data_IF_592274666807
#
_entry.id   IF_592274666807
#
_cell.length_a   1.000
_cell.length_b   1.000
_cell.length_c   1.000
_cell.angle_alpha   90.00
_cell.angle_beta   90.00
_cell.angle_gamma   90.00
#
_symmetry.space_group_name_H-M   'P 1'
#
loop_
_entity.id
_entity.type
_entity.pdbx_description
1 polymer ?
#
# COMPACT_ATOMS: atom_id res chain seq x y z
N UNK A 1 6.99 18.10 4.44
CA UNK A 1 7.54 17.38 4.67
C UNK A 1 8.52 17.29 5.89
N UNK A 2 8.00 16.52 6.22
CA UNK A 2 8.75 16.07 7.91
C UNK A 2 10.37 15.86 8.32
N UNK A 3 10.60 15.19 6.98
CA UNK A 3 11.73 14.03 7.30
C UNK A 3 12.11 13.19 8.40
N UNK A 4 10.44 12.33 8.68
CA UNK A 4 10.66 11.84 9.84
C UNK A 4 10.16 10.24 9.48
N UNK A 5 10.56 9.29 10.41
CA UNK A 5 10.05 8.00 10.20
C UNK A 5 8.59 7.91 10.56
N UNK A 6 8.01 7.31 9.52
CA UNK A 6 6.58 6.74 9.31
C UNK A 6 6.01 5.93 10.97
N UNK A 7 7.21 5.36 11.46
CA UNK A 7 7.30 4.84 12.57
C UNK A 7 7.48 5.17 13.78
N UNK A 8 7.57 6.94 13.91
CA UNK A 8 7.71 7.80 14.88
C UNK A 8 6.99 7.73 16.37
N UNK A 9 7.46 7.52 17.01
CA UNK A 9 6.68 7.48 18.95
C UNK A 9 7.05 9.00 19.32
N UNK A 10 7.41 9.56 18.77
CA UNK A 10 7.67 11.19 19.35
C UNK A 10 6.30 11.94 19.19
N UNK A 11 6.04 12.23 20.57
CA UNK A 11 4.84 13.03 20.62
C UNK A 11 4.36 14.40 20.09
N UNK A 12 6.40 14.70 19.56
CA UNK A 12 5.83 16.64 19.16
C UNK A 12 5.89 16.19 17.65
N UNK A 13 6.60 15.41 17.29
CA UNK A 13 6.41 14.82 15.95
C UNK A 13 5.21 14.49 15.60
N UNK A 14 4.17 13.66 16.28
CA UNK A 14 2.81 13.36 16.01
C UNK A 14 1.97 14.37 16.56
N UNK A 15 2.47 15.36 16.60
CA UNK A 15 1.51 16.53 17.43
C UNK A 15 1.46 17.75 15.82
N UNK A 16 3.15 17.68 15.18
CA UNK A 16 3.30 18.07 14.16
C UNK A 16 2.66 17.43 13.26
N UNK A 17 1.88 16.32 12.64
CA UNK A 17 2.26 15.75 11.72
C UNK A 17 0.45 15.67 11.98
N UNK A 18 -0.54 15.97 13.21
CA UNK A 18 -1.76 15.68 13.14
C UNK A 18 -2.31 17.11 12.67
N UNK A 19 -1.59 18.76 12.33
CA UNK A 19 -1.61 19.71 12.59
C UNK A 19 -1.46 19.90 10.91
N UNK A 20 -0.69 19.23 10.36
CA UNK A 20 -0.73 19.01 8.95
C UNK A 20 -1.30 18.75 8.27
N UNK A 21 -1.89 17.24 9.04
CA UNK A 21 -3.20 16.38 8.33
C UNK A 21 -4.30 17.48 8.59
N UNK A 22 -4.88 18.05 9.25
CA UNK A 22 -5.57 19.06 9.51
C UNK A 22 -5.78 20.41 8.67
N UNK A 23 -4.57 20.95 8.74
CA UNK A 23 -4.55 21.77 7.26
C UNK A 23 -5.05 21.14 5.50
N UNK A 24 -4.69 19.47 5.37
CA UNK A 24 -5.46 19.14 4.66
C UNK A 24 -6.68 19.16 4.18
N UNK A 25 -7.47 18.96 5.13
CA UNK A 25 -9.06 18.59 5.45
C UNK A 25 -9.65 19.82 4.42
N UNK A 26 -9.67 21.31 3.81
CA UNK A 26 -10.26 21.78 2.78
C UNK A 26 -10.38 21.25 1.72
N UNK A 27 -9.36 20.21 1.77
CA UNK A 27 -8.99 20.27 -0.14
C UNK A 27 -9.02 18.50 0.03
N UNK A 28 -9.71 17.55 1.13
CA UNK A 28 -10.02 15.79 1.06
C UNK A 28 -11.62 15.89 0.42
N UNK A 29 -11.39 15.58 -0.22
CA UNK A 29 -12.96 14.92 -0.86
C UNK A 29 -13.50 13.65 -0.45
N UNK A 30 -12.70 13.04 0.06
CA UNK A 30 -13.28 11.47 0.73
C UNK A 30 -12.02 10.71 1.13
N UNK A 31 -12.15 9.97 2.05
CA UNK A 31 -11.68 9.27 2.91
C UNK A 31 -12.79 7.90 2.29
N UNK A 32 -11.31 6.90 1.19
CA UNK A 32 -11.99 5.60 0.81
C UNK A 32 -11.16 4.87 0.55
N UNK A 33 -11.34 3.49 0.89
CA UNK A 33 -10.00 2.50 0.37
C UNK A 33 -10.46 1.77 -0.79
N UNK A 34 -11.41 1.24 -0.96
CA UNK A 34 -11.54 0.39 -2.68
C UNK A 34 -11.84 0.99 -3.79
N UNK A 35 -12.36 2.35 -3.76
CA UNK A 35 -13.05 2.87 -5.14
C UNK A 35 -12.09 4.23 -5.11
N UNK A 36 -11.15 4.43 -4.36
CA UNK A 36 -10.36 6.12 -4.92
C UNK A 36 -10.00 6.05 -6.29
N UNK A 37 -9.70 4.64 -7.41
CA UNK A 37 -9.26 4.45 -8.53
C UNK A 37 -10.56 5.05 -9.38
N UNK A 38 -11.78 5.09 -9.22
CA UNK A 38 -12.90 4.93 -9.79
C UNK A 38 -13.10 6.64 -9.57
N UNK A 39 -12.67 7.49 -8.31
CA UNK A 39 -12.82 8.86 -8.16
C UNK A 39 -11.77 9.86 -9.32
N UNK A 40 -10.55 9.04 -9.58
CA UNK A 40 -9.66 9.36 -10.09
C UNK A 40 -10.24 9.31 -11.71
N UNK A 41 -10.67 8.21 -12.52
CA UNK A 41 -10.87 7.99 -13.48
C UNK A 41 -12.29 8.83 -13.46
N UNK A 42 -13.11 8.90 -13.06
CA UNK A 42 -14.19 9.81 -13.40
C UNK A 42 -13.75 11.44 -13.28
N UNK A 43 -12.58 11.74 -12.83
CA UNK A 43 -12.14 13.10 -13.11
C UNK A 43 -12.50 13.71 -11.26
N UNK A 44 -13.67 13.07 -10.60
CA UNK A 44 -14.08 13.41 -9.51
C UNK A 44 -13.37 14.28 -8.04
N UNK A 45 -11.93 13.65 -8.13
CA UNK A 45 -10.49 13.98 -7.87
C UNK A 45 -9.40 14.25 -8.55
N UNK A 46 -8.92 15.25 -8.61
CA UNK A 46 -7.36 15.20 -9.24
C UNK A 46 -6.07 14.57 -8.70
N UNK A 47 -6.24 14.25 -7.51
CA UNK A 47 -5.16 13.96 -6.61
C UNK A 47 -5.61 12.33 -5.35
N UNK A 48 -5.08 11.33 -5.52
CA UNK A 48 -5.20 10.23 -4.69
C UNK A 48 -3.70 10.10 -3.73
N UNK A 49 -3.73 9.15 -2.38
CA UNK A 49 -2.95 8.64 -1.92
C UNK A 49 -3.68 7.42 -1.60
N UNK A 50 -3.09 6.06 -1.80
CA UNK A 50 -3.67 5.18 -2.07
C UNK A 50 -2.44 3.89 -2.10
N UNK A 51 -3.40 2.74 -2.12
CA UNK A 51 -2.13 1.38 -2.97
C UNK A 51 -1.63 1.17 -3.79
N UNK A 52 -0.73 0.95 -4.39
CA UNK A 52 -0.02 0.93 -5.36
C UNK A 52 -1.16 0.10 -6.17
N UNK A 53 -1.99 -1.44 -6.15
CA UNK A 53 -2.33 -1.72 -7.12
C UNK A 53 -4.03 -0.97 -7.42
N UNK A 54 -4.31 0.10 -6.57
CA UNK A 54 -5.62 1.13 -7.27
C UNK A 54 -4.55 2.18 -8.00
N UNK A 55 -3.58 2.39 -7.98
CA UNK A 55 -2.73 3.19 -8.57
C UNK A 55 -2.71 2.23 -10.11
N UNK A 56 -2.53 1.06 -10.05
CA UNK A 56 -1.90 0.70 -11.23
C UNK A 56 -3.33 -0.07 -12.06
N UNK A 57 -4.56 -0.31 -11.38
CA UNK A 57 -6.35 -0.37 -11.69
C UNK A 57 -6.74 1.28 -12.35
N UNK A 58 -5.96 2.35 -11.98
CA UNK A 58 -6.68 3.49 -12.23
C UNK A 58 -5.79 4.14 -13.72
N UNK A 59 -4.93 3.49 -13.54
CA UNK A 59 -4.18 3.96 -15.18
C UNK A 59 -4.16 2.62 -16.40
N UNK A 60 -4.68 1.74 -15.89
CA UNK A 60 -5.19 1.14 -16.89
C UNK A 60 -6.43 1.68 -17.39
N UNK A 61 -7.44 2.19 -16.77
CA UNK A 61 -8.55 2.59 -16.92
C UNK A 61 -8.35 3.88 -17.35
N UNK A 62 -7.19 4.99 -17.32
CA UNK A 62 -7.12 6.43 -17.73
C UNK A 62 -5.22 6.15 -17.91
N UNK A 63 -5.32 6.19 -18.74
CA UNK A 63 -3.68 6.52 -19.55
C UNK A 63 -3.18 7.78 -19.46
N UNK A 64 -4.08 8.75 -18.99
CA UNK A 64 -3.37 10.44 -18.93
C UNK A 64 -2.76 10.74 -17.53
N UNK A 65 -3.37 9.71 -16.74
CA UNK A 65 -3.39 9.92 -15.02
C UNK A 65 -2.03 9.41 -15.00
N UNK A 66 -1.08 9.98 -13.84
CA UNK A 66 0.51 9.85 -13.47
C UNK A 66 0.49 9.09 -12.42
N UNK A 67 1.37 8.36 -11.88
CA UNK A 67 2.07 8.12 -10.72
C UNK A 67 3.20 9.25 -10.14
N UNK A 68 2.85 9.42 -9.12
CA UNK A 68 3.72 10.87 -8.42
C UNK A 68 4.12 10.07 -7.45
N UNK A 69 5.90 10.39 -7.35
CA UNK A 69 6.51 8.97 -6.08
C UNK A 69 6.69 10.37 -5.14
N UNK A 70 6.48 10.09 -3.92
CA UNK A 70 6.66 11.42 -2.97
C UNK A 70 8.88 11.08 -2.53
N UNK A 71 8.74 12.29 -2.22
CA UNK A 71 10.42 12.85 -2.08
C UNK A 71 11.12 12.21 -1.18
N UNK A 72 10.25 12.16 0.01
CA UNK A 72 10.05 11.84 1.54
C UNK A 72 9.90 10.39 1.44
N UNK A 73 10.25 9.25 0.70
CA UNK A 73 9.90 8.12 0.45
C UNK A 73 8.88 7.03 0.48
N UNK A 74 8.90 5.82 0.55
CA UNK A 74 7.70 5.10 0.58
C UNK A 74 7.41 4.42 1.67
N UNK A 75 6.42 4.02 2.27
CA UNK A 75 5.69 3.08 3.20
C UNK A 75 5.39 1.80 2.56
N UNK A 76 6.02 0.62 2.74
CA UNK A 76 6.02 -0.58 2.46
C UNK A 76 5.51 -1.71 3.80
N UNK A 77 5.20 -2.14 3.42
CA UNK A 77 4.24 -3.34 3.89
C UNK A 77 4.51 -4.97 3.44
N UNK A 78 3.84 -5.82 4.25
CA UNK A 78 4.44 -7.53 3.81
C UNK A 78 3.46 -7.91 4.23
N UNK A 79 2.60 -8.28 3.67
CA UNK A 79 1.16 -8.83 3.59
C UNK A 79 2.02 -11.26 3.71
N UNK A 80 1.78 -11.29 4.41
CA UNK A 80 2.02 -12.98 4.80
C UNK A 80 1.06 -14.08 5.26
N UNK A 81 1.03 -14.88 4.35
CA UNK A 81 0.30 -16.56 4.75
C UNK A 81 0.85 -17.56 5.70
N UNK A 82 0.41 -17.49 6.66
CA UNK A 82 0.62 -18.55 7.80
C UNK A 82 -0.02 -19.72 8.51
N UNK A 83 0.32 -20.71 8.67
CA UNK A 83 -0.27 -22.11 9.20
C UNK A 83 -0.41 -21.43 10.59
N UNK A 84 -1.47 -21.49 11.70
CA UNK A 84 -2.06 -21.77 12.91
C UNK A 84 -1.37 -23.06 13.53
N UNK A 85 -0.87 -22.76 14.93
CA UNK A 85 -0.61 -24.27 14.95
C UNK A 85 -1.22 -25.34 15.27
N UNK A 86 -2.37 -24.78 15.61
CA UNK A 86 -3.82 -25.82 16.13
C UNK A 86 -4.63 -25.96 14.54
N UNK A 87 -4.14 -25.86 13.16
CA UNK A 87 -5.00 -25.81 12.41
C UNK A 87 -5.23 -27.44 12.01
N UNK A 88 -6.69 -28.34 11.82
CA UNK A 88 -7.02 -29.01 11.61
C UNK A 88 -6.63 -29.71 10.41
N UNK A 89 -5.94 -28.89 9.44
CA UNK A 89 -5.91 -29.31 8.01
C UNK A 89 -4.45 -28.41 7.50
N UNK A 90 -3.55 -28.46 8.78
CA UNK A 90 -1.84 -28.00 8.17
C UNK A 90 -1.48 -28.58 6.95
N UNK A 91 -1.67 -30.40 6.82
CA UNK A 91 -0.94 -30.80 5.80
C UNK A 91 -1.33 -29.98 4.20
N UNK A 92 -2.51 -30.13 4.42
CA UNK A 92 -3.35 -29.35 3.17
C UNK A 92 -3.16 -27.74 2.69
N UNK A 93 -3.10 -27.11 3.93
CA UNK A 93 -2.92 -25.52 3.88
C UNK A 93 -1.15 -25.66 3.65
N UNK A 94 -0.38 -26.41 3.88
CA UNK A 94 1.04 -26.36 3.29
C UNK A 94 0.89 -26.54 2.10
N UNK A 95 0.28 -27.63 1.68
CA UNK A 95 0.28 -27.90 0.04
C UNK A 95 -0.15 -26.72 -0.85
N UNK A 96 -1.01 -26.30 -0.52
CA UNK A 96 -1.33 -24.64 -1.01
C UNK A 96 -0.51 -23.88 -1.23
N UNK A 97 -0.06 -23.59 -0.04
CA UNK A 97 1.17 -22.57 0.21
C UNK A 97 2.30 -22.78 -1.33
N UNK A 98 2.74 -23.91 -0.75
CA UNK A 98 3.85 -24.86 -1.95
C UNK A 98 3.18 -24.12 -3.14
N UNK A 99 1.80 -24.53 -3.51
CA UNK A 99 1.23 -24.55 -4.84
C UNK A 99 1.02 -22.91 -5.00
N UNK A 100 1.05 -22.29 -4.32
CA UNK A 100 1.03 -20.59 -4.46
C UNK A 100 2.41 -19.65 -4.60
N UNK A 101 3.57 -21.00 -4.40
CA UNK A 101 4.84 -20.76 -4.74
C UNK A 101 5.63 -20.93 -6.08
N UNK A 102 4.76 -21.82 -6.95
CA UNK A 102 4.68 -21.86 -8.39
C UNK A 102 5.00 -20.71 -8.79
N UNK A 103 6.21 -20.77 -9.43
CA UNK A 103 6.24 -19.28 -10.91
C UNK A 103 5.40 -19.18 -11.31
N UNK A 104 4.39 -20.09 -11.81
CA UNK A 104 3.10 -19.39 -13.03
C UNK A 104 2.36 -19.04 -12.22
N UNK A 105 2.02 -19.66 -11.33
CA UNK A 105 0.80 -19.42 -9.86
C UNK A 105 0.93 -18.27 -9.68
N UNK A 106 2.44 -17.99 -9.16
CA UNK A 106 2.73 -16.39 -8.31
C UNK A 106 2.36 -15.42 -9.11
N UNK A 107 3.11 -15.39 -10.82
CA UNK A 107 3.17 -14.58 -11.27
C UNK A 107 1.46 -14.24 -11.87
N UNK A 108 0.77 -15.04 -11.96
CA UNK A 108 -0.36 -15.17 -12.20
C UNK A 108 -1.52 -14.25 -11.10
N UNK A 109 -1.24 -14.98 -9.75
CA UNK A 109 -1.53 -13.99 -8.61
C UNK A 109 -1.10 -12.73 -8.33
N UNK A 110 0.05 -12.52 -8.24
CA UNK A 110 0.30 -11.02 -8.90
C UNK A 110 -0.38 -9.67 -9.78
N UNK A 111 -0.27 -10.47 -11.13
CA UNK A 111 -0.97 -9.55 -12.14
C UNK A 111 -2.64 -9.22 -11.80
N UNK A 112 -3.31 -10.56 -11.19
CA UNK A 112 -4.82 -10.17 -11.11
C UNK A 112 -4.60 -9.66 -9.88
N UNK A 113 -4.02 -9.39 -9.04
CA UNK A 113 -4.15 -8.57 -7.41
C UNK A 113 -3.18 -7.33 -7.93
N UNK A 114 -2.97 -6.46 -8.92
CA UNK A 114 -1.71 -5.72 -8.93
C UNK A 114 -0.77 -5.46 -7.87
N UNK A 115 -0.30 -6.21 -7.56
CA UNK A 115 0.85 -6.26 -6.07
C UNK A 115 2.51 -7.20 -6.84
N UNK A 116 3.04 -6.63 -6.60
CA UNK A 116 4.51 -6.93 -6.46
C UNK A 116 5.20 -8.08 -5.97
N UNK A 117 5.52 -9.21 -7.05
CA UNK A 117 5.76 -10.35 -6.81
C UNK A 117 7.23 -10.94 -5.90
N UNK A 118 7.00 -11.35 -4.10
CA UNK A 118 8.42 -11.47 -3.81
C UNK A 118 8.70 -12.63 -4.42
N UNK A 119 8.53 -13.36 -5.10
CA UNK A 119 8.86 -14.76 -5.90
C UNK A 119 9.76 -14.40 -6.69
N UNK A 120 11.42 -14.57 -7.00
CA UNK A 120 12.32 -13.95 -7.74
C UNK A 120 11.62 -14.95 -9.21
N UNK A 121 11.81 -16.40 -8.79
CA UNK A 121 11.56 -17.01 -10.17
C UNK A 121 10.12 -16.83 -11.05
N UNK A 122 8.98 -16.03 -10.18
CA UNK A 122 8.16 -15.88 -10.83
C UNK A 122 8.38 -14.68 -11.63
N UNK A 123 8.98 -13.63 -12.15
CA UNK A 123 9.67 -12.60 -12.91
C UNK A 123 9.71 -13.79 -14.37
N UNK A 124 9.94 -14.35 -14.67
CA UNK A 124 9.79 -14.67 -16.04
C UNK A 124 8.61 -15.31 -16.69
N UNK A 125 8.14 -15.44 -15.90
CA UNK A 125 5.97 -15.90 -16.39
C UNK A 125 5.62 -14.93 -16.04
N UNK A 126 5.64 -13.18 -15.68
CA UNK A 126 5.17 -12.21 -15.90
C UNK A 126 4.95 -11.61 -17.20
N UNK A 127 4.02 -11.10 -17.84
CA UNK A 127 2.99 -10.43 -19.27
C UNK A 127 3.94 -9.05 -19.11
N UNK A 128 4.44 -9.18 -20.28
CA UNK A 128 4.75 -7.75 -20.92
C UNK A 128 3.87 -6.23 -20.33
N UNK A 129 2.78 -6.81 -20.41
CA UNK A 129 2.22 -5.53 -19.88
C UNK A 129 2.48 -5.11 -18.51
N UNK A 130 2.62 -6.14 -17.68
CA UNK A 130 2.93 -6.20 -16.20
C UNK A 130 4.08 -5.08 -16.25
N UNK A 131 5.08 -6.00 -16.75
CA UNK A 131 6.46 -5.70 -16.96
C UNK A 131 6.62 -3.92 -17.30
N UNK A 132 6.02 -3.64 -17.95
CA UNK A 132 5.82 -2.43 -18.70
C UNK A 132 5.09 -1.54 -17.49
N UNK A 133 3.92 -2.13 -16.66
CA UNK A 133 3.68 -1.29 -15.98
C UNK A 133 4.07 -0.24 -14.88
N UNK A 134 4.39 1.02 -15.60
CA UNK A 134 5.26 1.97 -14.37
C UNK A 134 4.81 2.08 -12.71
N UNK A 135 4.17 1.19 -12.35
CA UNK A 135 3.93 1.39 -11.17
C UNK A 135 4.62 0.20 -10.39
N UNK A 136 5.27 -0.90 -11.19
CA UNK A 136 6.05 -1.92 -10.55
C UNK A 136 7.12 -1.54 -10.29
N UNK A 137 7.75 -0.89 -12.07
CA UNK A 137 8.70 -0.54 -12.34
C UNK A 137 9.44 0.42 -11.56
N UNK A 138 8.83 1.57 -10.86
CA UNK A 138 9.12 2.59 -10.03
C UNK A 138 9.06 1.92 -8.71
N UNK A 139 8.49 1.01 -8.26
CA UNK A 139 8.76 0.34 -6.60
C UNK A 139 9.63 -0.43 -6.51
N UNK A 140 10.24 -1.40 -7.56
CA UNK A 140 11.52 -1.74 -7.90
C UNK A 140 12.73 -0.52 -7.53
N UNK A 141 12.74 0.48 -8.19
CA UNK A 141 13.72 1.18 -8.46
C UNK A 141 13.73 1.82 -6.77
N UNK A 142 12.68 1.56 -5.83
CA UNK A 142 12.92 2.72 -4.60
C UNK A 142 12.68 1.63 -3.42
N UNK A 143 12.14 0.70 -3.60
CA UNK A 143 11.95 -0.64 -2.30
C UNK A 143 13.34 -0.16 -1.44
N UNK A 144 14.65 -0.06 -1.83
CA UNK A 144 15.97 -0.32 -0.55
C UNK A 144 15.67 1.16 0.01
N UNK A 145 15.09 2.12 0.05
CA UNK A 145 14.90 3.43 0.51
C UNK A 145 13.60 3.69 1.30
N UNK A 146 12.89 2.52 0.79
CA UNK A 146 11.17 2.38 1.36
C UNK A 146 11.84 1.57 2.83
N UNK A 147 10.77 2.85 3.96
CA UNK A 147 10.50 2.46 5.23
C UNK A 147 9.30 1.32 5.60
N UNK A 148 9.72 0.49 6.19
CA UNK A 148 8.78 -0.66 6.71
C UNK A 148 8.28 -0.23 7.44
N UNK A 149 6.94 -0.77 7.89
CA UNK A 149 5.73 -0.52 8.78
C UNK A 149 6.18 -1.39 9.86
N UNK A 150 6.13 -1.08 11.41
CA UNK A 150 7.13 -1.96 12.19
C UNK A 150 5.61 -1.82 13.02
N UNK A 151 5.45 -3.13 13.94
CA UNK A 151 4.73 -3.37 15.05
C UNK A 151 4.96 -2.27 16.27
N UNK A 152 4.27 -1.67 16.38
CA UNK A 152 4.60 -0.56 17.77
C UNK A 152 3.95 -0.90 18.83
N UNK A 153 4.22 -0.47 19.75
CA UNK A 153 3.69 -0.81 21.24
C UNK A 153 2.55 -0.44 21.04
N UNK A 154 1.01 -1.20 22.06
CA UNK A 154 -0.02 -0.39 21.96
C UNK A 154 -0.54 1.01 22.54
N UNK A 155 0.82 1.59 23.05
CA UNK A 155 0.34 2.64 23.65
C UNK A 155 0.40 3.89 22.61
N UNK A 156 1.52 3.21 21.92
CA UNK A 156 2.09 4.26 20.72
C UNK A 156 0.75 3.96 19.65
N UNK A 157 0.30 3.10 19.16
CA UNK A 157 -0.76 2.37 18.44
C UNK A 157 -1.74 3.16 18.66
N UNK A 158 -1.84 3.72 19.73
CA UNK A 158 -3.37 4.20 20.53
C UNK A 158 -2.66 5.62 20.27
N UNK A 159 -1.53 6.15 19.87
CA UNK A 159 -1.72 7.35 19.98
C UNK A 159 -1.75 7.82 18.08
N UNK A 160 -1.50 6.96 17.15
CA UNK A 160 -1.91 7.23 15.73
C UNK A 160 -3.36 6.88 15.78
N UNK A 161 -3.86 5.88 16.24
CA UNK A 161 -5.56 5.64 16.23
C UNK A 161 -6.42 6.73 16.51
N UNK A 162 -5.87 7.86 17.59
CA UNK A 162 -6.52 8.97 18.30
C UNK A 162 -6.51 10.08 17.66
N UNK A 163 -5.56 10.14 16.68
CA UNK A 163 -4.82 11.69 15.76
C UNK A 163 -5.73 11.55 14.92
N UNK A 164 -5.87 10.10 14.12
CA UNK A 164 -6.44 9.51 12.96
C UNK A 164 -8.30 9.60 13.33
N UNK A 165 -8.48 9.05 14.73
CA UNK A 165 -10.15 9.06 14.82
C UNK A 165 -10.49 10.86 14.82
N UNK A 166 -9.63 11.52 15.64
CA UNK A 166 -10.18 13.00 15.62
C UNK A 166 -10.22 13.56 14.07
N UNK A 167 -9.28 13.30 13.39
CA UNK A 167 -9.10 13.84 12.20
C UNK A 167 -10.64 13.25 11.32
N UNK A 168 -10.68 12.26 11.33
CA UNK A 168 -11.96 11.46 10.88
C UNK A 168 -13.11 12.50 11.13
N UNK A 169 -13.78 12.67 12.40
CA UNK A 169 -14.69 13.51 13.30
C UNK A 169 -14.24 14.87 12.70
N UNK A 170 -13.50 15.11 12.68
CA UNK A 170 -13.66 16.96 11.67
C UNK A 170 -13.80 17.10 10.82
N UNK A 171 -14.21 15.81 9.77
CA UNK A 171 -14.51 15.41 8.03
C UNK A 171 -16.21 15.79 8.40
N UNK A 172 -16.65 15.14 9.36
CA UNK A 172 -18.39 15.02 9.39
C UNK A 172 -18.71 16.47 9.45
#
# INVERSE_FOLDING_TARGET
>A
SMHQSMNTTDDAVLAEAAEKLDALRPNIHVLEYENLHNYLVSGDISVAYTFTPFVALALDANPDLKVVWPEEGLGFGIDGCFIPVNAPHAKNANLFLQYLLRPEVAATCVEYQYYCSPNEAAKACLSESYLNNPVFNGIYDRIDDAEYVRNLSSEDEQKYQDIWTTFKLSMQ
#
